data_IF_747726565751
#
_entry.id   IF_747726565751
#
_cell.length_a   1.000
_cell.length_b   1.000
_cell.length_c   1.000
_cell.angle_alpha   90.00
_cell.angle_beta   90.00
_cell.angle_gamma   90.00
#
_symmetry.space_group_name_H-M   'P 1'
#
loop_
_entity.id
_entity.type
_entity.pdbx_description
1 polymer ?
#
# COMPACT_ATOMS: atom_id res chain seq x y z
N UNK A 1 -31.75 37.48 55.82
CA UNK A 1 -32.80 37.52 56.93
C UNK A 1 -33.38 35.99 57.30
N UNK A 2 -33.45 35.61 58.09
CA UNK A 2 -32.76 35.88 59.39
C UNK A 2 -32.63 34.21 60.11
N UNK A 3 -31.46 33.80 60.98
CA UNK A 3 -30.93 34.74 62.24
C UNK A 3 -29.91 33.39 62.99
N UNK A 4 -29.28 33.47 63.23
CA UNK A 4 -28.59 33.95 64.50
C UNK A 4 -29.07 32.95 65.25
N UNK A 5 -27.81 32.05 66.03
CA UNK A 5 -27.89 31.81 67.41
C UNK A 5 -26.32 30.87 68.21
N UNK A 6 -25.90 31.72 68.56
CA UNK A 6 -24.53 31.59 69.67
C UNK A 6 -25.52 30.97 71.05
N UNK A 7 -24.71 30.20 71.77
CA UNK A 7 -24.57 30.30 73.16
C UNK A 7 -23.38 29.20 73.45
N UNK A 8 -22.53 30.15 74.15
CA UNK A 8 -21.19 30.40 75.22
C UNK A 8 -22.13 29.40 76.50
N UNK A 9 -20.53 28.47 76.66
CA UNK A 9 -20.15 28.73 78.34
C UNK A 9 -20.98 28.12 79.55
N UNK A 10 -20.19 27.30 79.83
CA UNK A 10 -19.79 27.17 81.34
C UNK A 10 -19.23 25.60 81.65
N UNK A 11 -17.99 26.88 82.48
CA UNK A 11 -16.90 25.84 83.62
C UNK A 11 -17.23 26.16 84.96
N UNK A 12 -17.27 24.98 85.95
CA UNK A 12 -16.93 25.43 86.81
C UNK A 12 -15.84 23.99 87.54
N UNK A 13 -14.82 24.42 87.92
CA UNK A 13 -14.45 24.53 89.37
C UNK A 13 -14.11 23.77 89.79
N UNK A 14 -13.00 22.92 90.26
CA UNK A 14 -12.29 22.23 91.42
C UNK A 14 -13.27 21.38 92.20
N UNK A 15 -12.43 19.99 92.55
CA UNK A 15 -12.53 19.73 94.26
C UNK A 15 -11.80 18.51 94.41
N UNK A 16 -10.14 18.83 95.28
CA UNK A 16 -9.24 18.28 95.56
C UNK A 16 -9.67 17.18 97.13
N UNK A 17 -8.87 16.58 97.31
CA UNK A 17 -9.04 14.86 96.97
C UNK A 17 -9.28 14.21 98.23
N UNK A 18 -9.32 12.97 98.88
CA UNK A 18 -8.20 12.25 99.36
C UNK A 18 -7.86 11.15 99.23
N UNK A 19 -6.72 10.29 99.52
CA UNK A 19 -6.48 9.41 99.98
C UNK A 19 -5.61 8.23 98.97
N UNK A 20 -4.41 8.26 99.25
CA UNK A 20 -3.38 7.00 98.67
C UNK A 20 -3.52 5.55 99.23
N UNK A 21 -3.98 4.54 98.97
CA UNK A 21 -3.63 3.28 99.33
C UNK A 21 -1.94 2.90 98.36
N UNK A 22 -1.40 2.34 99.24
CA UNK A 22 0.01 1.41 99.09
C UNK A 22 0.61 0.75 97.78
N UNK A 23 1.82 1.12 98.02
CA UNK A 23 2.38 0.64 96.58
C UNK A 23 2.20 -0.94 96.79
N UNK A 24 1.73 -1.65 96.03
CA UNK A 24 2.30 -2.78 95.91
C UNK A 24 3.76 -3.05 95.07
N UNK A 25 3.97 -4.31 95.41
CA UNK A 25 5.67 -4.42 94.82
C UNK A 25 5.27 -4.87 93.29
N UNK A 26 5.86 -4.44 92.80
CA UNK A 26 6.15 -4.95 90.78
C UNK A 26 5.93 -6.37 90.58
N UNK A 27 5.70 -6.70 89.87
CA UNK A 27 5.43 -8.16 90.11
C UNK A 27 6.72 -8.52 88.65
N UNK A 28 7.56 -9.27 88.66
CA UNK A 28 8.73 -9.31 87.98
C UNK A 28 8.07 -9.81 86.87
N UNK A 29 8.26 -9.27 85.34
CA UNK A 29 8.07 -9.77 84.09
C UNK A 29 8.37 -11.27 84.06
N UNK A 30 7.68 -12.39 84.36
CA UNK A 30 8.45 -13.77 83.70
C UNK A 30 8.67 -13.34 82.43
N UNK A 31 9.78 -13.27 81.76
CA UNK A 31 10.05 -13.55 80.54
C UNK A 31 9.65 -14.34 79.51
N UNK A 32 9.19 -13.91 78.03
CA UNK A 32 8.21 -14.92 77.55
C UNK A 32 8.65 -16.56 77.24
N UNK A 33 7.90 -17.83 77.64
CA UNK A 33 8.55 -18.97 77.87
C UNK A 33 8.96 -18.80 76.02
N UNK A 34 10.17 -19.98 76.44
CA UNK A 34 11.18 -20.20 75.37
C UNK A 34 10.79 -21.14 73.97
N UNK A 35 9.01 -21.37 74.29
CA UNK A 35 8.44 -21.53 72.86
C UNK A 35 7.78 -20.32 72.21
N UNK A 36 7.24 -19.40 72.70
CA UNK A 36 7.16 -18.39 72.30
C UNK A 36 8.03 -17.53 71.56
N UNK A 37 9.50 -17.82 72.10
CA UNK A 37 10.70 -16.91 71.28
C UNK A 37 10.40 -17.82 70.70
N UNK A 38 10.51 -19.19 70.28
CA UNK A 38 10.92 -19.78 68.83
C UNK A 38 10.14 -19.84 67.99
N UNK A 39 8.87 -19.63 68.32
CA UNK A 39 7.61 -19.20 67.12
C UNK A 39 7.95 -18.34 66.51
N UNK A 40 8.11 -16.93 67.69
CA UNK A 40 8.65 -15.68 66.67
C UNK A 40 9.58 -15.56 65.89
N UNK A 41 10.92 -16.15 66.50
CA UNK A 41 12.22 -16.84 65.45
C UNK A 41 11.54 -17.15 64.16
N UNK A 42 10.83 -18.11 64.62
CA UNK A 42 10.12 -18.79 62.83
C UNK A 42 9.43 -18.10 62.04
N UNK A 43 8.36 -17.56 62.86
CA UNK A 43 7.82 -16.10 62.26
C UNK A 43 8.57 -15.53 61.35
N UNK A 44 9.63 -14.58 62.28
CA UNK A 44 10.85 -13.58 62.01
C UNK A 44 11.67 -14.56 60.66
N UNK A 45 11.97 -15.51 60.77
CA UNK A 45 12.96 -16.22 59.60
C UNK A 45 11.94 -16.65 57.86
N UNK A 46 10.71 -16.74 58.44
CA UNK A 46 9.90 -16.32 57.04
C UNK A 46 9.39 -15.06 56.73
N UNK A 47 9.20 -14.37 57.45
CA UNK A 47 9.02 -13.00 57.25
C UNK A 47 10.18 -12.25 56.43
N UNK A 48 11.86 -12.93 56.78
CA UNK A 48 12.42 -12.56 55.81
C UNK A 48 13.07 -13.68 54.65
N UNK A 49 12.86 -14.54 54.85
CA UNK A 49 12.78 -15.44 53.67
C UNK A 49 11.93 -14.83 52.47
N UNK A 50 10.52 -14.52 53.10
CA UNK A 50 9.58 -13.72 52.32
C UNK A 50 9.83 -12.53 51.52
N UNK A 51 10.00 -11.45 52.81
CA UNK A 51 10.44 -10.21 51.94
C UNK A 51 11.82 -9.99 51.02
N UNK A 52 13.23 -11.43 51.64
CA UNK A 52 14.14 -11.72 50.96
C UNK A 52 13.37 -11.84 49.31
N UNK A 53 12.86 -12.92 49.27
CA UNK A 53 12.00 -12.89 47.99
C UNK A 53 11.45 -12.04 47.01
N UNK A 54 10.61 -11.23 47.65
CA UNK A 54 9.45 -10.51 47.38
C UNK A 54 10.39 -9.35 46.57
N UNK A 55 11.45 -9.13 47.58
CA UNK A 55 12.85 -7.56 47.09
C UNK A 55 13.06 -8.32 46.17
N UNK A 56 13.58 -9.86 45.71
CA UNK A 56 14.30 -10.19 44.78
C UNK A 56 13.92 -10.18 43.71
N UNK A 57 12.49 -10.29 43.78
CA UNK A 57 11.24 -10.90 42.38
C UNK A 57 11.44 -8.90 41.94
N UNK A 58 11.05 -8.28 43.07
CA UNK A 58 10.95 -6.72 42.68
C UNK A 58 12.01 -6.56 41.40
N UNK A 59 13.27 -6.77 42.07
CA UNK A 59 14.64 -6.43 42.03
C UNK A 59 14.99 -6.36 40.25
N UNK A 60 14.19 -7.67 40.00
CA UNK A 60 15.42 -8.98 38.65
C UNK A 60 14.04 -8.95 38.02
N UNK A 61 13.01 -8.58 38.23
CA UNK A 61 11.68 -9.09 37.10
C UNK A 61 10.93 -8.13 37.25
N UNK A 62 10.88 -7.54 35.54
CA UNK A 62 9.28 -6.74 35.36
C UNK A 62 8.25 -7.18 34.92
N UNK A 63 7.16 -7.40 35.41
CA UNK A 63 6.28 -7.89 34.89
C UNK A 63 5.43 -6.55 34.67
N UNK A 64 4.18 -7.16 33.66
CA UNK A 64 3.33 -5.83 32.93
C UNK A 64 1.73 -6.80 32.51
N UNK A 65 0.86 -6.16 33.35
CA UNK A 65 -0.25 -6.81 32.69
C UNK A 65 -1.27 -5.89 31.55
N UNK A 66 -0.79 -5.10 31.44
CA UNK A 66 -1.16 -4.22 30.28
C UNK A 66 -0.32 -4.32 28.92
N UNK A 67 -0.73 -5.75 28.66
CA UNK A 67 -0.08 -6.02 27.30
C UNK A 67 -1.30 -6.91 26.45
N UNK A 68 -1.45 -6.91 25.28
CA UNK A 68 -2.22 -7.32 24.32
C UNK A 68 -1.75 -8.44 23.16
N UNK A 69 -2.24 -9.65 22.90
CA UNK A 69 -1.85 -10.01 21.29
C UNK A 69 -2.15 -9.20 20.15
N UNK A 70 -1.56 -8.67 19.46
CA UNK A 70 -2.14 -8.15 18.13
C UNK A 70 -1.49 -8.82 16.98
N UNK A 71 -1.57 -8.41 15.60
CA UNK A 71 -1.47 -9.04 14.33
C UNK A 71 -1.91 -8.27 12.90
N UNK A 72 -1.14 -8.69 12.19
CA UNK A 72 -1.76 -8.12 10.87
C UNK A 72 -3.34 -8.42 10.46
N UNK A 73 -4.20 -7.22 10.32
CA UNK A 73 -5.31 -7.19 9.85
C UNK A 73 -5.33 -6.57 8.94
N UNK A 74 -6.12 -7.12 7.55
CA UNK A 74 -6.20 -6.70 6.13
C UNK A 74 -7.47 -6.63 5.67
N UNK A 75 -7.92 -5.02 5.91
CA UNK A 75 -9.32 -4.72 5.29
C UNK A 75 -9.46 -5.34 3.97
N UNK A 76 -10.40 -6.14 3.36
CA UNK A 76 -10.94 -6.34 2.62
C UNK A 76 -11.96 -5.38 1.81
N UNK A 77 -11.59 -4.21 0.93
CA UNK A 77 -12.53 -3.63 0.22
C UNK A 77 -13.14 -3.48 -1.44
N UNK A 78 -14.32 -2.77 -1.96
CA UNK A 78 -14.42 -2.87 -2.95
C UNK A 78 -14.02 -1.56 -3.62
N UNK A 79 -13.09 -1.69 -5.00
CA UNK A 79 -12.71 -0.86 -5.68
C UNK A 79 -13.43 0.20 -6.36
N UNK A 80 -14.55 -0.72 -6.92
CA UNK A 80 -15.71 -0.52 -7.92
C UNK A 80 -16.83 0.22 -7.45
N UNK A 81 -17.77 0.74 -7.69
CA UNK A 81 -19.43 0.55 -6.92
C UNK A 81 -19.99 -0.13 -7.44
N UNK A 82 -20.54 -1.49 -6.91
CA UNK A 82 -21.50 -2.27 -7.94
C UNK A 82 -22.74 -2.77 -6.57
N UNK A 83 -23.26 -3.65 -7.32
CA UNK A 83 -24.53 -4.43 -6.60
C UNK A 83 -23.71 -5.95 -6.23
N UNK A 84 -24.13 -6.72 -4.90
CA UNK A 84 -23.42 -7.71 -4.86
C UNK A 84 -23.89 -8.93 -5.15
N UNK A 85 -23.29 -9.80 -6.28
CA UNK A 85 -24.34 -10.91 -6.70
C UNK A 85 -24.13 -12.25 -5.69
N UNK A 86 -23.12 -12.76 -5.50
CA UNK A 86 -22.64 -13.46 -4.65
C UNK A 86 -21.24 -13.28 -3.68
N UNK A 87 -21.48 -13.82 -2.30
CA UNK A 87 -20.74 -14.27 -1.18
C UNK A 87 -20.22 -15.28 -1.29
N UNK A 88 -19.02 -15.30 -1.51
CA UNK A 88 -18.34 -16.97 -1.22
C UNK A 88 -17.62 -17.43 0.06
N UNK A 89 -18.21 -16.72 1.04
CA UNK A 89 -17.18 -16.73 2.08
C UNK A 89 -18.09 -16.33 3.92
N UNK A 90 -17.72 -17.22 4.35
CA UNK A 90 -18.29 -16.56 6.10
C UNK A 90 -17.51 -16.14 7.24
N UNK A 91 -17.97 -15.74 8.30
CA UNK A 91 -17.11 -15.58 9.24
C UNK A 91 -16.22 -16.83 9.87
N UNK A 92 -15.41 -16.23 9.89
CA UNK A 92 -14.38 -17.35 10.96
C UNK A 92 -14.07 -18.40 9.85
N UNK A 93 -13.79 -18.30 8.56
CA UNK A 93 -13.70 -18.82 7.46
C UNK A 93 -11.90 -18.70 7.34
N UNK A 94 -11.31 -20.01 6.58
CA UNK A 94 -10.03 -19.78 6.47
C UNK A 94 -10.10 -19.28 5.02
N UNK A 95 -8.90 -18.34 4.71
CA UNK A 95 -9.41 -18.52 3.09
C UNK A 95 -8.01 -17.83 2.85
N UNK A 96 -6.83 -18.17 1.51
CA UNK A 96 -5.79 -18.18 0.73
C UNK A 96 -5.70 -16.68 -0.36
N UNK A 97 -4.74 -16.02 -0.06
CA UNK A 97 -4.24 -15.22 -1.05
C UNK A 97 -5.11 -15.46 -2.55
N UNK A 98 -5.72 -14.98 -3.48
CA UNK A 98 -6.02 -14.98 -4.27
C UNK A 98 -7.64 -15.50 -4.66
N UNK A 99 -8.14 -15.76 -3.32
CA UNK A 99 -9.50 -16.95 -3.42
C UNK A 99 -10.36 -15.60 -3.26
N UNK A 100 -11.99 -16.07 -4.29
CA UNK A 100 -13.04 -15.09 -4.52
C UNK A 100 -14.04 -15.05 -3.22
N UNK A 101 -13.73 -13.60 -3.11
CA UNK A 101 -14.95 -13.67 -1.20
C UNK A 101 -15.90 -13.25 -1.80
N UNK A 102 -16.22 -12.32 -3.15
CA UNK A 102 -17.53 -11.76 -3.77
C UNK A 102 -16.82 -11.18 -5.03
N UNK A 103 -18.86 -11.29 -5.56
CA UNK A 103 -18.76 -10.98 -7.08
C UNK A 103 -20.00 -9.93 -6.84
N UNK A 104 -19.59 -8.53 -7.90
CA UNK A 104 -20.56 -8.03 -8.10
C UNK A 104 -20.65 -8.19 -9.15
N UNK A 105 -21.78 -7.31 -9.87
CA UNK A 105 -23.04 -6.82 -11.00
C UNK A 105 -21.75 -6.83 -12.37
N UNK A 106 -21.64 -7.53 -13.21
CA UNK A 106 -20.28 -7.17 -14.04
C UNK A 106 -21.19 -6.73 -15.58
N UNK A 107 -22.14 -6.58 -15.79
CA UNK A 107 -23.18 -5.62 -16.50
C UNK A 107 -23.09 -4.74 -17.46
N UNK A 108 -22.84 -3.56 -16.50
CA UNK A 108 -22.37 -2.39 -17.04
C UNK A 108 -20.71 -2.04 -17.33
N UNK A 109 -20.16 -2.87 -16.49
CA UNK A 109 -18.46 -3.10 -17.36
C UNK A 109 -18.22 -3.81 -18.51
N UNK A 110 -19.19 -4.77 -18.44
CA UNK A 110 -19.20 -5.45 -19.50
C UNK A 110 -19.81 -4.90 -20.85
N UNK A 111 -20.80 -4.05 -20.69
CA UNK A 111 -21.24 -3.42 -21.88
C UNK A 111 -20.42 -2.49 -22.23
N UNK A 112 -19.03 -2.00 -21.42
CA UNK A 112 -17.91 -0.49 -22.02
C UNK A 112 -17.23 -1.46 -22.27
N UNK A 113 -16.70 -2.88 -22.09
CA UNK A 113 -15.53 -3.54 -22.64
C UNK A 113 -15.92 -3.82 -24.25
N UNK A 114 -17.44 -4.25 -24.38
CA UNK A 114 -17.83 -4.39 -25.87
C UNK A 114 -18.01 -2.86 -26.41
N UNK A 115 -18.47 -1.93 -26.06
CA UNK A 115 -18.47 -0.65 -27.08
C UNK A 115 -16.93 -0.35 -26.86
N UNK A 116 -16.04 -0.48 -26.01
CA UNK A 116 -14.49 -0.05 -26.75
C UNK A 116 -13.79 -1.07 -28.00
N UNK A 117 -14.27 -2.30 -28.19
CA UNK A 117 -14.18 -3.26 -29.01
C UNK A 117 -14.72 -3.33 -29.63
N UNK A 118 -16.12 -2.48 -29.92
CA UNK A 118 -16.94 -1.95 -31.38
C UNK A 118 -15.71 -1.10 -31.69
N UNK A 119 -15.94 0.25 -31.41
CA UNK A 119 -14.89 1.23 -31.94
C UNK A 119 -13.66 0.74 -31.95
N UNK A 120 -12.99 -0.15 -31.14
CA UNK A 120 -11.38 -0.51 -32.22
C UNK A 120 -12.05 -1.04 -34.04
N UNK A 121 -12.87 -1.94 -33.82
CA UNK A 121 -13.19 -2.54 -35.21
C UNK A 121 -13.76 -1.46 -35.96
N UNK A 122 -14.35 -0.63 -35.70
CA UNK A 122 -14.80 0.85 -36.42
C UNK A 122 -12.89 1.52 -36.90
N UNK A 123 -12.37 1.80 -36.20
CA UNK A 123 -11.35 2.48 -36.31
C UNK A 123 -10.21 1.43 -37.43
N UNK A 124 -10.45 0.13 -37.05
CA UNK A 124 -9.59 -1.25 -37.86
C UNK A 124 -10.02 -0.75 -39.44
N UNK A 125 -11.25 -1.02 -39.64
CA UNK A 125 -11.99 -0.83 -40.94
C UNK A 125 -11.66 0.86 -41.64
N UNK A 126 -11.33 1.42 -40.84
CA UNK A 126 -11.41 2.87 -41.68
C UNK A 126 -9.55 2.78 -42.03
N UNK A 127 -8.92 2.41 -41.29
CA UNK A 127 -7.10 1.64 -41.18
C UNK A 127 -7.40 1.09 -42.85
N UNK A 128 -8.26 0.19 -43.40
CA UNK A 128 -8.53 -0.26 -44.44
C UNK A 128 -9.04 0.25 -45.70
N UNK A 129 -9.48 1.33 -45.43
CA UNK A 129 -9.89 2.55 -46.17
C UNK A 129 -8.44 3.07 -46.41
N UNK A 130 -7.95 3.43 -45.42
CA UNK A 130 -6.73 4.39 -45.79
C UNK A 130 -5.41 3.54 -46.51
N UNK A 131 -5.58 2.28 -46.69
CA UNK A 131 -4.73 1.77 -47.15
C UNK A 131 -5.11 1.50 -48.40
N UNK A 132 -6.02 1.41 -48.65
CA UNK A 132 -6.70 1.64 -50.12
C UNK A 132 -6.51 3.04 -51.06
N UNK A 133 -6.90 4.07 -49.81
CA UNK A 133 -6.10 5.25 -50.50
C UNK A 133 -4.87 5.47 -50.98
N UNK A 134 -4.04 4.94 -50.41
CA UNK A 134 -2.61 4.62 -50.60
C UNK A 134 -2.03 3.60 -51.47
N UNK A 135 -2.83 2.76 -51.91
CA UNK A 135 -2.66 2.22 -53.51
C UNK A 135 -3.15 2.55 -54.24
N UNK A 136 -4.45 3.92 -54.30
CA UNK A 136 -4.82 4.59 -54.99
C UNK A 136 -3.61 5.58 -55.68
N UNK A 137 -2.83 5.98 -54.58
CA UNK A 137 -2.36 7.36 -54.68
C UNK A 137 -0.76 6.89 -55.30
N UNK A 138 -0.04 5.48 -54.74
CA UNK A 138 0.97 4.50 -55.56
C UNK A 138 0.47 4.36 -57.18
N UNK A 139 -1.06 3.92 -57.60
CA UNK A 139 -1.36 4.00 -58.79
C UNK A 139 -1.01 5.35 -59.89
N UNK A 140 -1.51 6.29 -59.00
CA UNK A 140 -1.53 7.80 -59.60
C UNK A 140 -0.06 8.26 -59.57
N UNK A 141 0.78 8.13 -58.87
CA UNK A 141 1.99 8.47 -59.04
C UNK A 141 2.91 7.49 -60.37
N UNK A 142 3.14 5.91 -60.11
CA UNK A 142 2.99 5.47 -60.96
C UNK A 142 2.81 6.38 -62.26
N UNK A 143 1.56 6.27 -62.50
CA UNK A 143 1.66 7.08 -64.22
C UNK A 143 1.95 8.11 -64.36
N UNK A 144 1.65 9.04 -63.42
CA UNK A 144 3.04 10.19 -63.68
C UNK A 144 4.04 9.86 -63.83
N UNK A 145 5.12 9.14 -63.66
CA UNK A 145 6.20 9.00 -63.51
C UNK A 145 6.05 8.21 -65.19
N UNK A 146 5.20 7.06 -65.66
CA UNK A 146 5.33 6.96 -67.01
C UNK A 146 5.43 8.62 -68.22
N UNK A 147 4.60 9.06 -67.29
CA UNK A 147 4.85 10.67 -68.16
C UNK A 147 5.97 11.19 -68.26
N UNK A 148 6.67 11.32 -67.05
CA UNK A 148 8.22 11.82 -67.28
C UNK A 148 8.84 10.67 -68.36
N UNK A 149 9.03 9.46 -68.31
CA UNK A 149 9.69 9.01 -69.24
C UNK A 149 9.42 9.11 -70.62
N UNK A 150 7.91 9.52 -71.12
CA UNK A 150 7.32 9.54 -72.14
C UNK A 150 7.99 11.32 -72.83
N UNK A 151 7.89 11.84 -71.73
CA UNK A 151 8.31 13.35 -72.11
C UNK A 151 9.60 13.57 -72.48
N UNK A 152 10.72 12.43 -71.46
CA UNK A 152 12.08 12.87 -71.61
C UNK A 152 12.46 11.88 -73.28
N UNK A 153 11.88 10.68 -73.68
CA UNK A 153 12.23 10.26 -74.90
C UNK A 153 11.82 11.50 -76.02
N UNK A 154 10.32 12.34 -75.70
CA UNK A 154 10.01 13.25 -76.59
C UNK A 154 11.38 14.42 -76.58
N UNK A 155 11.81 14.82 -75.52
CA UNK A 155 13.29 15.71 -75.50
C UNK A 155 14.43 15.42 -75.87
N UNK A 156 14.69 13.87 -76.03
CA UNK A 156 15.88 13.00 -76.86
C UNK A 156 15.97 13.29 -78.40
N UNK A 157 14.43 13.07 -78.67
CA UNK A 157 14.45 13.40 -79.99
C UNK A 157 14.63 15.19 -80.55
N UNK A 158 13.69 15.79 -80.10
CA UNK A 158 13.95 17.08 -80.22
C UNK A 158 15.09 18.02 -80.19
N UNK A 159 15.92 16.67 -78.98
CA UNK A 159 17.06 17.30 -79.10
C UNK A 159 18.18 16.98 -80.53
N UNK A 160 17.95 15.30 -80.66
CA UNK A 160 18.42 15.63 -81.71
C UNK A 160 18.08 16.02 -83.00
N UNK A 161 16.72 16.62 -83.62
CA UNK A 161 16.57 16.84 -84.52
C UNK A 161 17.78 18.39 -84.35
N UNK A 162 17.04 19.36 -83.51
CA UNK A 162 18.13 20.47 -83.22
C UNK A 162 19.43 20.51 -83.03
N UNK A 163 20.27 19.59 -83.11
CA UNK A 163 21.22 18.76 -82.79
C UNK A 163 21.87 18.88 -84.81
N UNK A 164 20.77 17.52 -85.29
CA UNK A 164 21.12 17.73 -86.58
C UNK A 164 21.02 19.02 -87.43
N UNK A 165 19.52 19.68 -87.43
CA UNK A 165 19.30 21.17 -88.18
C UNK A 165 20.64 22.06 -87.95
N UNK A 166 21.01 22.00 -86.68
CA UNK A 166 22.21 23.27 -86.55
C UNK A 166 23.36 22.54 -87.08
N UNK A 167 24.11 21.45 -87.14
CA UNK A 167 25.07 20.87 -87.82
C UNK A 167 24.80 21.14 -89.24
N UNK A 168 23.42 20.65 -89.97
CA UNK A 168 23.24 20.90 -91.44
C UNK A 168 23.57 22.87 -91.73
N UNK A 169 22.91 23.49 -91.07
CA UNK A 169 23.12 24.79 -91.45
C UNK A 169 24.37 25.17 -91.07
N UNK A 170 25.23 24.54 -89.74
CA UNK A 170 26.39 25.00 -90.07
C UNK A 170 27.48 24.76 -91.43
N UNK A 171 27.05 23.26 -91.98
CA UNK A 171 27.76 22.85 -93.06
C UNK A 171 28.03 23.91 -94.29
N UNK A 172 29.09 23.52 -95.27
CA UNK A 172 29.29 24.42 -96.54
C UNK A 172 28.10 25.06 -97.26
N UNK A 173 27.46 23.96 -97.26
CA UNK A 173 26.14 24.03 -98.51
C UNK A 173 25.29 24.83 -97.79
N UNK A 174 25.02 25.05 -96.66
CA UNK A 174 23.24 25.68 -95.75
C UNK A 174 22.58 24.82 -96.30
N UNK A 175 22.20 23.84 -96.11
CA UNK A 175 21.03 22.77 -96.80
C UNK A 175 19.77 22.78 -95.85
N UNK A 176 19.91 23.77 -94.85
CA UNK A 176 18.86 24.34 -93.74
C UNK A 176 18.53 25.65 -93.79
N UNK A 177 17.25 26.46 -93.30
CA UNK A 177 17.04 27.57 -93.72
C UNK A 177 17.39 27.92 -91.99
N UNK A 178 17.55 29.52 -91.56
CA UNK A 178 17.64 29.72 -90.42
C UNK A 178 16.49 29.43 -89.51
N UNK A 179 15.20 29.60 -90.25
CA UNK A 179 13.67 29.68 -89.48
C UNK A 179 13.68 27.96 -89.00
N UNK A 180 14.44 27.64 -89.90
CA UNK A 180 14.29 25.62 -89.19
C UNK A 180 14.94 25.23 -88.14
N UNK A 181 16.22 25.86 -88.03
CA UNK A 181 17.20 26.08 -86.63
C UNK A 181 16.39 26.52 -85.42
N UNK A 182 15.64 27.57 -85.96
CA UNK A 182 15.05 28.62 -84.41
C UNK A 182 14.21 27.58 -83.99
N UNK A 183 13.11 27.18 -85.79
CA UNK A 183 12.06 25.89 -85.01
C UNK A 183 11.97 25.18 -84.28
N UNK A 184 13.59 24.48 -84.61
CA UNK A 184 13.93 23.43 -84.15
C UNK A 184 14.35 23.49 -82.38
N UNK A 185 15.54 24.42 -82.43
CA UNK A 185 15.72 24.98 -80.88
C UNK A 185 14.51 25.60 -80.02
N UNK A 186 13.43 26.06 -81.07
CA UNK A 186 12.39 26.30 -79.64
C UNK A 186 11.85 25.31 -79.84
N UNK A 187 11.18 24.02 -80.34
CA UNK A 187 11.00 22.75 -80.54
C UNK A 187 11.91 21.76 -79.09
N UNK A 188 13.13 21.89 -79.40
CA UNK A 188 13.76 21.78 -77.97
C UNK A 188 13.76 22.57 -76.15
N UNK A 189 13.60 23.77 -76.62
CA UNK A 189 13.01 24.76 -75.29
C UNK A 189 11.38 23.80 -74.95
N UNK A 190 10.77 24.30 -75.66
CA UNK A 190 9.28 23.50 -75.51
C UNK A 190 9.29 21.80 -74.37
N UNK A 191 10.19 21.29 -75.20
CA UNK A 191 10.16 19.56 -74.72
C UNK A 191 11.02 19.85 -73.59
N UNK A 192 11.80 20.51 -73.36
CA UNK A 192 12.59 20.64 -71.87
C UNK A 192 11.87 20.88 -70.98
N UNK A 193 10.92 22.32 -71.11
CA UNK A 193 10.02 22.48 -70.55
C UNK A 193 9.05 21.58 -69.86
N UNK A 194 8.04 20.81 -70.82
CA UNK A 194 7.40 20.00 -70.64
C UNK A 194 7.96 18.35 -69.59
N UNK A 195 9.01 18.19 -69.61
CA UNK A 195 9.86 17.23 -69.20
C UNK A 195 9.57 17.76 -67.44
N UNK A 196 10.06 19.21 -67.32
CA UNK A 196 10.04 19.74 -66.02
C UNK A 196 8.54 19.54 -65.33
N UNK A 197 7.34 20.12 -65.91
CA UNK A 197 6.04 20.09 -65.40
C UNK A 197 5.22 18.84 -65.29
N UNK A 198 6.07 17.45 -66.03
CA UNK A 198 5.83 16.21 -65.47
C UNK A 198 6.29 15.74 -64.42
N UNK A 199 7.62 16.20 -64.29
CA UNK A 199 8.67 15.84 -63.12
C UNK A 199 7.88 16.73 -61.95
N UNK A 200 7.53 17.45 -61.99
CA UNK A 200 7.16 18.49 -60.73
C UNK A 200 5.19 17.49 -60.75
N UNK A 201 4.46 17.41 -61.57
CA UNK A 201 3.57 16.45 -61.46
C UNK A 201 3.70 15.10 -60.57
N UNK A 202 4.57 14.47 -61.09
CA UNK A 202 5.16 13.48 -60.30
C UNK A 202 5.67 13.29 -59.15
N UNK A 203 6.31 14.67 -58.57
CA UNK A 203 6.94 14.62 -57.28
C UNK A 203 5.45 14.88 -56.55
N UNK A 204 4.32 15.54 -57.10
CA UNK A 204 2.97 16.00 -56.40
C UNK A 204 2.58 14.56 -55.99
N UNK A 205 2.19 13.77 -57.39
CA UNK A 205 1.57 12.52 -56.94
C UNK A 205 2.26 12.16 -55.64
N UNK A 206 3.78 11.46 -55.78
CA UNK A 206 4.14 11.03 -54.57
C UNK A 206 4.06 11.85 -53.32
N UNK A 207 3.96 13.04 -53.17
CA UNK A 207 3.56 13.94 -51.82
C UNK A 207 2.55 13.34 -51.39
N UNK A 208 1.41 13.24 -52.92
CA UNK A 208 -0.31 12.21 -52.01
C UNK A 208 0.07 11.09 -51.27
N UNK A 209 1.06 10.28 -52.15
CA UNK A 209 1.47 9.41 -51.10
C UNK A 209 1.50 9.33 -49.62
N UNK A 210 2.70 10.30 -49.26
CA UNK A 210 3.24 10.69 -48.01
C UNK A 210 2.04 11.23 -47.16
N UNK A 211 1.31 11.67 -47.89
CA UNK A 211 -0.22 12.69 -47.23
C UNK A 211 -1.36 11.43 -46.62
N UNK A 212 -1.64 10.10 -47.55
CA UNK A 212 -2.50 9.24 -47.38
C UNK A 212 -2.06 8.27 -46.49
N UNK A 213 -0.32 8.29 -46.47
CA UNK A 213 0.01 6.98 -45.17
C UNK A 213 0.37 7.91 -43.94
N UNK A 214 0.51 9.29 -43.94
CA UNK A 214 0.50 10.18 -42.41
C UNK A 214 -0.84 10.06 -42.41
N UNK A 215 -2.21 10.15 -42.97
CA UNK A 215 -3.83 9.80 -42.12
C UNK A 215 -3.69 8.32 -41.74
N UNK A 216 -3.40 7.55 -42.34
CA UNK A 216 -3.02 6.22 -41.75
C UNK A 216 -2.76 6.32 -40.08
N UNK A 217 -1.66 6.34 -40.13
CA UNK A 217 -0.57 6.79 -38.90
C UNK A 217 -1.43 7.53 -38.05
N UNK A 218 -2.00 8.30 -38.42
CA UNK A 218 -3.04 8.66 -37.22
C UNK A 218 -4.03 8.09 -36.84
N UNK A 219 -4.67 7.26 -37.28
CA UNK A 219 -5.55 6.28 -37.44
C UNK A 219 -5.15 4.91 -36.41
N UNK A 220 -3.71 4.51 -36.74
CA UNK A 220 -3.14 3.63 -35.78
C UNK A 220 -2.94 4.39 -34.75
N UNK A 221 -2.44 5.53 -34.47
CA UNK A 221 -2.29 6.10 -33.33
C UNK A 221 -3.75 6.19 -32.47
N UNK A 222 -4.96 6.12 -32.81
CA UNK A 222 -5.94 6.18 -32.63
C UNK A 222 -6.56 4.82 -32.21
N UNK A 223 -6.08 3.75 -32.64
CA UNK A 223 -6.23 2.21 -32.13
C UNK A 223 -5.27 2.19 -31.19
N UNK A 224 -4.10 2.77 -30.62
CA UNK A 224 -3.36 2.49 -29.67
C UNK A 224 -3.98 3.32 -28.25
N UNK A 225 -4.52 4.39 -28.85
CA UNK A 225 -5.29 5.02 -27.39
C UNK A 225 -6.47 4.47 -27.21
N UNK A 226 -7.50 3.60 -28.44
CA UNK A 226 -8.58 2.72 -27.86
C UNK A 226 -8.39 1.07 -26.86
N UNK A 227 -7.11 0.98 -27.34
CA UNK A 227 -6.58 -0.20 -26.94
C UNK A 227 -6.12 -0.12 -25.32
N UNK A 228 -5.63 1.01 -24.85
CA UNK A 228 -5.21 1.99 -23.71
C UNK A 228 -6.72 1.60 -22.71
N UNK A 229 -7.56 2.51 -23.35
CA UNK A 229 -8.99 2.29 -22.75
C UNK A 229 -9.52 0.67 -22.73
N UNK A 230 -9.23 -0.03 -23.59
CA UNK A 230 -10.31 -1.41 -23.39
C UNK A 230 -9.00 -1.59 -22.26
N UNK A 231 -8.04 -2.38 -22.09
CA UNK A 231 -7.10 -2.48 -21.08
C UNK A 231 -8.16 -2.02 -19.44
N UNK A 232 -7.85 -0.40 -19.45
CA UNK A 232 -8.82 -0.01 -18.35
C UNK A 232 -10.11 -0.68 -18.21
N UNK A 233 -10.92 -0.57 -18.89
CA UNK A 233 -11.99 -0.81 -18.83
C UNK A 233 -11.86 -2.39 -18.40
N UNK A 234 -11.42 -3.72 -19.09
CA UNK A 234 -11.45 -5.07 -18.67
C UNK A 234 -10.24 -5.09 -17.15
N UNK A 235 -9.62 -4.22 -16.69
CA UNK A 235 -9.04 -4.03 -15.66
C UNK A 235 -10.36 -3.56 -14.58
N UNK A 236 -11.22 -2.44 -15.13
CA UNK A 236 -12.29 -2.17 -13.99
C UNK A 236 -13.49 -3.53 -14.30
N UNK A 237 -13.42 -4.56 -14.88
CA UNK A 237 -13.99 -5.22 -15.21
C UNK A 237 -13.51 -6.72 -13.79
N UNK A 238 -12.26 -6.98 -14.22
CA UNK A 238 -11.46 -7.46 -12.82
C UNK A 238 -11.65 -7.29 -11.67
N UNK A 239 -11.88 -5.85 -11.34
CA UNK A 239 -12.32 -5.59 -9.90
C UNK A 239 -13.90 -6.21 -9.48
N UNK A 240 -14.53 -6.38 -10.34
CA UNK A 240 -16.32 -6.93 -9.91
C UNK A 240 -15.77 -8.81 -9.19
N UNK A 241 -14.92 -9.05 -9.12
CA UNK A 241 -14.07 -10.35 -8.71
C UNK A 241 -13.52 -9.85 -7.39
N UNK A 242 -13.91 -9.62 -5.89
CA UNK A 242 -13.01 -9.22 -4.71
C UNK A 242 -12.31 -10.43 -4.82
N UNK A 243 -11.43 -10.67 -4.31
CA UNK A 243 -9.78 -11.51 -4.01
C UNK A 243 -9.58 -11.40 -2.36
N UNK A 244 -9.12 -12.18 -2.05
CA UNK A 244 -8.74 -11.66 -0.88
C UNK A 244 -7.12 -11.56 -1.06
N UNK A 245 -6.89 -10.43 -0.57
CA UNK A 245 -4.78 -10.38 -0.58
C UNK A 245 -4.09 -10.88 -0.34
N UNK A 246 -4.78 -11.46 0.64
CA UNK A 246 -3.41 -12.26 1.87
C UNK A 246 -4.37 -13.88 2.60
N UNK A 247 -3.34 -14.74 2.86
CA UNK A 247 -4.26 -16.00 3.83
C UNK A 247 -4.27 -15.69 4.60
N UNK A 248 -5.28 -15.85 5.75
CA UNK A 248 -5.97 -15.78 7.11
C UNK A 248 -7.22 -16.36 6.82
N UNK A 249 -7.94 -15.59 8.68
CA UNK A 249 -9.06 -16.29 9.07
C UNK A 249 -9.76 -14.95 8.68
N UNK A 250 -10.88 -15.01 7.92
CA UNK A 250 -11.89 -13.88 7.65
C UNK A 250 -12.32 -13.45 9.15
N UNK A 251 -12.70 -12.31 9.43
CA UNK A 251 -13.12 -11.72 10.79
C UNK A 251 -14.88 -11.44 10.42
N UNK A 252 -15.09 -10.46 10.78
CA UNK A 252 -16.72 -9.97 10.51
C UNK A 252 -17.50 -9.92 9.29
N UNK A 253 -17.96 -10.74 8.35
CA UNK A 253 -18.61 -10.24 7.07
C UNK A 253 -19.75 -8.99 7.30
N UNK A 254 -19.09 -7.92 6.75
CA UNK A 254 -20.17 -6.85 6.43
C UNK A 254 -20.99 -6.21 5.30
N UNK A 255 -21.22 -7.37 4.35
CA UNK A 255 -21.75 -7.68 3.42
C UNK A 255 -22.35 -8.48 2.96
N UNK A 256 -23.79 -8.40 1.92
CA UNK A 256 -25.10 -9.34 1.98
C UNK A 256 -24.87 -9.70 0.53
N UNK A 257 -25.75 -10.46 -0.09
CA UNK A 257 -26.14 -10.66 -1.98
C UNK A 257 -27.31 -9.18 -2.02
N UNK A 258 -27.64 -8.87 -2.61
CA UNK A 258 -28.21 -7.71 -3.01
C UNK A 258 -27.44 -6.14 -2.47
N UNK A 259 -26.65 -6.09 -1.34
CA UNK A 259 -26.20 -4.81 -1.19
C UNK A 259 -25.37 -4.39 -2.30
N UNK A 260 -25.74 -2.95 -2.16
CA UNK A 260 -24.80 -1.95 -3.16
C UNK A 260 -23.95 -1.42 -2.04
N UNK A 261 -22.65 -1.17 -2.97
CA UNK A 261 -21.58 -1.46 -2.16
C UNK A 261 -20.56 -0.03 -3.34
N UNK A 262 -19.47 0.85 -2.25
CA UNK A 262 -18.76 2.09 -3.14
C UNK A 262 -17.24 1.87 -2.79
N UNK A 263 -16.81 2.58 -3.87
CA UNK A 263 -15.08 2.87 -3.62
C UNK A 263 -14.93 2.41 -1.90
N UNK A 264 -13.53 1.74 -1.53
CA UNK A 264 -13.00 1.59 -0.48
C UNK A 264 -14.53 1.29 0.62
N UNK A 265 -15.52 1.10 0.65
CA UNK A 265 -16.19 0.56 1.35
C UNK A 265 -15.57 -1.13 1.71
N UNK A 266 -14.92 -0.84 3.19
CA UNK A 266 -15.03 -2.18 4.04
C UNK A 266 -16.02 -3.87 3.82
N UNK A 267 -15.95 -4.55 3.41
CA UNK A 267 -16.65 -5.89 3.16
C UNK A 267 -16.24 -6.64 4.08
N UNK A 268 -15.06 -7.54 4.38
CA UNK A 268 -14.52 -8.00 5.75
C UNK A 268 -13.25 -7.66 6.20
N UNK A 269 -12.41 -8.16 6.91
CA UNK A 269 -11.33 -8.18 7.92
C UNK A 269 -10.63 -9.18 7.53
N UNK A 270 -9.44 -9.20 7.08
CA UNK A 270 -8.44 -10.73 6.93
C UNK A 270 -7.03 -10.55 8.00
N UNK A 271 -7.63 -11.55 9.11
CA UNK A 271 -6.83 -11.47 10.10
C UNK A 271 -5.76 -12.49 9.82
N UNK A 272 -4.33 -12.68 9.92
CA UNK A 272 -3.18 -13.28 9.15
C UNK A 272 -2.66 -13.79 10.88
N UNK A 273 -2.00 -15.17 10.50
CA UNK A 273 -1.91 -16.38 11.96
C UNK A 273 -0.50 -15.69 12.44
N UNK A 274 0.12 -14.24 11.56
CA UNK A 274 1.63 -13.82 12.25
C UNK A 274 0.92 -12.52 13.51
N UNK A 275 0.88 -13.21 14.90
CA UNK A 275 1.04 -12.32 15.67
C UNK A 275 1.94 -12.34 16.95
N UNK A 276 1.94 -11.33 17.47
CA UNK A 276 2.91 -10.74 17.96
C UNK A 276 2.26 -10.10 19.64
N UNK A 277 2.91 -10.39 20.93
CA UNK A 277 2.22 -9.45 21.76
C UNK A 277 3.14 -7.70 22.16
N UNK A 278 2.15 -6.62 21.66
CA UNK A 278 2.46 -5.57 22.43
C UNK A 278 2.15 -5.24 24.48
N UNK A 279 3.39 -5.07 24.64
CA UNK A 279 3.64 -4.89 25.74
C UNK A 279 3.76 -3.40 26.44
N UNK A 280 3.33 -3.09 27.39
CA UNK A 280 3.22 -1.34 27.99
C UNK A 280 3.97 -1.47 29.08
N UNK A 281 5.25 -0.89 29.29
CA UNK A 281 6.36 -1.04 30.20
C UNK A 281 5.81 0.57 30.71
N UNK A 282 6.32 0.98 32.38
CA UNK A 282 6.36 1.85 33.13
C UNK A 282 7.83 2.31 32.19
N UNK A 283 8.01 3.71 32.13
CA UNK A 283 9.16 4.15 31.95
C UNK A 283 10.51 4.27 32.84
N UNK A 284 9.65 3.67 33.58
CA UNK A 284 10.62 3.68 34.95
C UNK A 284 11.17 1.91 35.10
N UNK A 285 10.84 1.40 34.37
CA UNK A 285 11.19 -0.02 33.74
C UNK A 285 12.04 -0.46 33.02
N UNK A 286 12.08 0.55 31.81
CA UNK A 286 12.74 0.77 30.92
C UNK A 286 14.77 0.35 30.62
N UNK A 287 15.29 1.09 31.45
CA UNK A 287 16.44 0.75 31.79
C UNK A 287 16.82 -0.22 31.54
N UNK A 288 16.42 -1.80 32.23
CA UNK A 288 16.54 -2.73 32.21
C UNK A 288 16.50 -3.64 31.12
N UNK A 289 15.77 -3.21 30.35
CA UNK A 289 14.95 -4.11 29.09
C UNK A 289 16.00 -3.52 27.90
N UNK A 290 16.74 -5.11 26.97
CA UNK A 290 16.80 -5.26 26.13
C UNK A 290 16.78 -6.09 24.86
N UNK A 291 16.53 -5.41 23.86
CA UNK A 291 16.21 -6.19 22.54
C UNK A 291 17.11 -7.15 22.74
N UNK A 292 16.20 -8.70 22.43
CA UNK A 292 16.68 -10.30 22.50
C UNK A 292 16.40 -10.44 23.64
N UNK A 293 16.05 -10.35 24.85
CA UNK A 293 15.66 -11.29 26.12
C UNK A 293 14.49 -11.86 26.09
N UNK A 294 14.62 -12.79 26.53
CA UNK A 294 13.35 -14.19 26.70
C UNK A 294 12.46 -13.30 27.29
N UNK A 295 11.44 -13.50 27.04
CA UNK A 295 9.89 -13.37 27.76
C UNK A 295 8.93 -14.35 28.19
N UNK A 296 8.84 -14.54 29.25
CA UNK A 296 7.86 -15.47 29.67
C UNK A 296 6.25 -14.67 29.29
N UNK A 297 5.46 -15.21 28.53
CA UNK A 297 4.01 -14.83 28.32
C UNK A 297 2.81 -15.62 28.57
N UNK A 298 2.31 -14.93 29.54
CA UNK A 298 0.93 -15.66 29.63
C UNK A 298 -0.46 -15.21 28.96
N UNK A 299 -1.30 -16.12 28.37
CA UNK A 299 -1.82 -15.40 27.68
C UNK A 299 -3.40 -15.67 28.43
N UNK A 300 -4.65 -15.10 28.59
CA UNK A 300 -5.52 -15.40 29.91
C UNK A 300 -6.48 -16.45 29.32
N UNK A 301 -6.78 -16.51 27.71
CA UNK A 301 -7.78 -17.54 27.38
C UNK A 301 -6.89 -18.64 27.48
N UNK A 302 -5.43 -19.14 27.65
CA UNK A 302 -4.57 -20.30 27.62
C UNK A 302 -4.26 -20.37 28.87
N UNK A 303 -5.19 -20.74 30.37
CA UNK A 303 -4.16 -20.84 31.37
C UNK A 303 -3.45 -22.20 31.54
N UNK A 304 -2.74 -22.31 32.49
CA UNK A 304 -1.84 -22.89 32.91
C UNK A 304 -0.54 -23.23 31.65
N UNK A 305 -0.60 -22.31 30.20
CA UNK A 305 0.44 -22.80 29.43
C UNK A 305 1.48 -21.30 29.21
N UNK A 306 2.79 -21.61 29.66
CA UNK A 306 3.50 -20.62 29.93
C UNK A 306 3.97 -20.55 28.27
N UNK A 307 3.87 -19.37 27.26
CA UNK A 307 4.71 -19.03 26.83
C UNK A 307 5.61 -18.23 26.37
N UNK A 308 6.56 -18.79 25.63
CA UNK A 308 8.39 -18.01 25.39
C UNK A 308 7.88 -17.03 24.26
N UNK A 309 8.47 -16.03 24.23
CA UNK A 309 8.47 -14.55 23.73
C UNK A 309 10.86 -14.01 23.37
N UNK A 310 10.25 -13.07 22.57
CA UNK A 310 11.36 -12.26 23.27
C UNK A 310 11.25 -10.94 22.22
N UNK A 311 11.66 -10.27 23.45
CA UNK A 311 11.72 -8.34 23.04
C UNK A 311 12.65 -8.88 21.49
N UNK A 312 11.69 -7.67 20.96
CA UNK A 312 11.98 -7.57 19.32
C UNK A 312 12.60 -6.37 19.21
N UNK A 313 12.24 -4.58 19.61
CA UNK A 313 11.72 -3.53 19.46
C UNK A 313 11.29 -2.71 20.59
N UNK A 314 11.38 -1.56 20.60
CA UNK A 314 10.86 -0.80 21.72
C UNK A 314 10.26 0.48 20.79
N UNK A 315 8.92 0.56 21.16
CA UNK A 315 8.39 2.03 20.57
C UNK A 315 9.00 3.02 20.40
N UNK A 316 9.09 4.21 19.40
CA UNK A 316 9.66 5.52 19.58
C UNK A 316 9.81 6.79 20.31
N UNK A 317 8.26 6.12 21.09
CA UNK A 317 7.85 7.40 21.88
C UNK A 317 6.70 6.68 22.62
N UNK A 318 6.29 7.01 23.45
CA UNK A 318 5.49 6.66 24.74
C UNK A 318 3.78 6.81 23.57
N UNK A 319 3.07 5.73 24.42
CA UNK A 319 1.76 5.55 23.27
C UNK A 319 0.83 6.50 23.50
N UNK A 320 1.22 7.54 24.28
CA UNK A 320 0.15 8.98 24.53
C UNK A 320 0.81 10.09 23.40
N UNK A 321 1.76 9.84 22.59
CA UNK A 321 2.34 10.76 21.37
C UNK A 321 1.91 10.17 20.37
N UNK A 322 1.32 8.89 19.84
CA UNK A 322 0.75 8.25 19.00
C UNK A 322 -1.00 8.03 19.42
N UNK A 323 -1.11 8.32 20.22
CA UNK A 323 -2.76 8.17 20.44
C UNK A 323 -3.88 9.61 19.35
N UNK A 324 -4.67 9.44 18.69
CA UNK A 324 -5.42 10.33 18.08
C UNK A 324 -5.69 11.66 18.59
N UNK A 325 -6.12 11.72 20.07
CA UNK A 325 -5.95 12.83 20.97
C UNK A 325 -5.20 12.70 21.92
N UNK A 326 -4.12 13.27 21.73
CA UNK A 326 -2.94 13.31 23.06
C UNK A 326 -3.51 14.17 24.23
N UNK A 327 -3.57 13.41 25.37
CA UNK A 327 -4.19 14.49 26.62
C UNK A 327 -3.34 15.40 26.53
N UNK A 328 -4.04 16.87 26.75
CA UNK A 328 -3.30 18.50 26.80
C UNK A 328 -3.50 18.79 28.14
N UNK A 329 -2.69 18.91 28.78
CA UNK A 329 -2.47 19.54 29.86
C UNK A 329 -2.53 21.22 30.13
N UNK A 330 -3.56 21.61 28.93
CA UNK A 330 -3.88 23.52 28.88
C UNK A 330 -4.20 24.03 30.15
N UNK A 331 -4.65 23.21 31.48
CA UNK A 331 -4.98 23.99 32.79
C UNK A 331 -3.59 24.49 33.97
N UNK A 332 -2.35 24.31 32.96
CA UNK A 332 -1.24 25.04 33.81
C UNK A 332 -0.28 24.23 34.90
N UNK A 333 -1.11 23.16 35.67
CA UNK A 333 -0.47 22.72 36.32
C UNK A 333 -0.31 21.36 35.80
N UNK A 334 1.46 21.09 35.87
CA UNK A 334 1.94 19.75 35.19
C UNK A 334 2.24 18.97 36.47
N UNK A 335 1.26 18.02 36.13
CA UNK A 335 1.40 16.80 36.92
C UNK A 335 2.10 15.32 36.10
N UNK A 336 3.09 15.43 36.86
CA UNK A 336 4.07 14.27 36.30
C UNK A 336 3.54 12.94 36.20
N UNK A 337 2.97 12.47 35.28
CA UNK A 337 2.44 11.16 34.97
C UNK A 337 3.53 10.25 34.59
N UNK A 338 3.40 8.88 35.33
CA UNK A 338 4.79 8.27 34.59
C UNK A 338 4.07 7.80 32.87
N UNK A 339 4.67 7.92 32.34
CA UNK A 339 4.37 7.45 31.01
C UNK A 339 4.32 5.59 30.48
N UNK A 340 3.74 5.48 29.67
CA UNK A 340 4.27 4.40 29.31
C UNK A 340 4.50 3.90 27.82
N UNK A 341 5.46 3.13 27.58
CA UNK A 341 6.39 3.18 26.19
C UNK A 341 5.51 1.44 25.51
N UNK A 342 5.00 1.31 24.63
CA UNK A 342 4.83 0.22 23.89
C UNK A 342 6.42 -0.66 23.82
N UNK A 343 6.05 -2.22 23.97
CA UNK A 343 7.32 -3.09 23.83
C UNK A 343 6.72 -3.96 23.29
N UNK A 344 7.47 -4.14 21.60
CA UNK A 344 6.70 -5.40 20.59
C UNK A 344 7.77 -6.54 21.31
N UNK A 345 6.96 -7.52 21.41
CA UNK A 345 7.72 -8.66 21.55
C UNK A 345 7.22 -10.28 20.85
N UNK A 346 7.79 -10.91 20.00
CA UNK A 346 7.45 -11.93 19.25
C UNK A 346 7.60 -13.09 19.79
N UNK A 347 6.46 -14.17 19.54
CA UNK A 347 6.33 -15.42 20.18
C UNK A 347 7.86 -16.37 19.38
N UNK A 348 7.96 -17.13 20.26
CA UNK A 348 8.93 -18.21 19.40
C UNK A 348 8.00 -18.94 18.36
N UNK A 349 8.73 -19.36 17.26
CA UNK A 349 8.03 -20.52 16.00
C UNK A 349 7.74 -21.61 16.71
N UNK A 350 8.16 -22.10 17.83
CA UNK A 350 7.44 -23.22 18.29
C UNK A 350 6.08 -23.07 18.71
N UNK A 351 5.98 -22.26 19.61
CA UNK A 351 4.74 -21.58 20.41
C UNK A 351 3.66 -21.09 18.61
N UNK A 352 4.41 -20.54 18.01
CA UNK A 352 3.10 -19.60 17.29
C UNK A 352 2.80 -20.96 16.40
N UNK A 353 3.44 -21.62 15.66
CA UNK A 353 2.58 -23.22 15.07
C UNK A 353 1.85 -23.51 16.06
N UNK A 354 2.22 -24.17 17.53
CA UNK A 354 1.42 -25.00 18.28
C UNK A 354 0.04 -24.15 18.90
N UNK A 355 -0.11 -23.11 18.80
CA UNK A 355 -1.14 -22.43 19.11
C UNK A 355 -1.64 -21.32 18.33
N UNK A 356 -1.45 -21.52 16.41
CA UNK A 356 -1.75 -21.06 15.75
C UNK A 356 -3.70 -21.28 15.53
N UNK A 357 -3.88 -19.99 15.31
CA UNK A 357 -5.55 -19.94 15.29
C UNK A 357 -6.33 -19.99 16.56
N UNK A 358 -5.69 -20.03 17.43
CA UNK A 358 -5.69 -20.03 18.68
C UNK A 358 -5.82 -18.62 19.79
N UNK A 359 -4.29 -18.28 19.27
CA UNK A 359 -4.08 -16.97 19.85
C UNK A 359 -4.20 -15.46 18.53
N UNK A 360 -5.33 -14.60 18.80
CA UNK A 360 -5.71 -13.78 17.99
C UNK A 360 -5.53 -12.71 18.85
N UNK A 361 -5.54 -11.57 17.59
CA UNK A 361 -5.72 -9.98 17.97
C UNK A 361 -6.52 -9.54 19.21
N UNK A 362 -6.44 -9.16 20.42
CA UNK A 362 -7.00 -8.49 21.25
C UNK A 362 -7.03 -9.23 22.42
N UNK A 363 -6.45 -10.52 22.61
CA UNK A 363 -5.94 -10.86 23.46
C UNK A 363 -5.74 -10.48 24.79
N UNK A 364 -5.96 -10.31 26.17
CA UNK A 364 -4.97 -9.90 27.43
C UNK A 364 -3.98 -10.69 27.68
N UNK A 365 -2.90 -10.26 27.87
CA UNK A 365 -1.78 -10.73 28.87
C UNK A 365 -1.04 -10.14 29.38
N UNK A 366 -0.21 -11.06 30.39
CA UNK A 366 0.92 -11.31 31.39
C UNK A 366 2.02 -11.43 30.61
N UNK A 367 2.97 -10.37 30.79
CA UNK A 367 4.01 -10.22 30.58
C UNK A 367 5.46 -10.35 31.11
N UNK A 368 6.12 -11.37 32.15
CA UNK A 368 7.27 -11.38 32.72
C UNK A 368 8.60 -11.31 31.70
N UNK A 369 9.51 -10.55 32.63
CA UNK A 369 11.01 -10.36 31.64
C UNK A 369 12.01 -10.32 32.70
N UNK A 370 12.54 -11.46 32.75
CA UNK A 370 14.21 -11.94 33.28
C UNK A 370 15.14 -10.49 33.14
N UNK A 371 15.46 -9.31 33.97
CA UNK A 371 16.61 -8.15 33.60
C UNK A 371 17.84 -9.05 33.47
N UNK A 372 18.42 -10.12 34.48
CA UNK A 372 19.43 -10.70 34.65
C UNK A 372 19.87 -11.37 33.17
N UNK A 373 19.15 -11.18 32.26
CA UNK A 373 19.16 -12.50 30.85
C UNK A 373 19.97 -10.89 30.18
N UNK A 374 21.20 -11.41 29.84
CA UNK A 374 21.97 -10.45 28.27
C UNK A 374 21.77 -11.14 27.37
N UNK A 375 21.16 -9.92 26.96
CA UNK A 375 20.41 -10.35 25.07
C UNK A 375 21.38 -11.07 24.39
N UNK A 376 20.77 -12.56 23.75
CA UNK A 376 21.50 -13.13 23.36
C UNK A 376 21.16 -12.56 21.98
N UNK A 377 22.24 -12.00 21.17
CA UNK A 377 22.36 -10.85 19.84
C UNK A 377 21.16 -11.65 19.29
N UNK A 378 20.16 -11.11 18.06
CA UNK A 378 19.29 -11.20 17.27
C UNK A 378 20.45 -11.55 15.75
N UNK A 379 20.21 -12.75 15.67
CA UNK A 379 20.47 -13.30 14.04
C UNK A 379 20.42 -11.95 13.09
N UNK A 380 21.01 -11.03 12.69
CA UNK A 380 20.82 -10.38 11.78
C UNK A 380 19.91 -10.52 10.59
N UNK A 381 19.15 -10.05 10.37
CA UNK A 381 18.27 -10.50 8.86
C UNK A 381 18.59 -9.73 8.16
N UNK A 382 19.94 -10.40 7.19
CA UNK A 382 20.69 -9.49 6.38
C UNK A 382 19.00 -9.07 5.36
N UNK A 383 18.66 -7.94 5.28
CA UNK A 383 17.41 -8.01 4.69
C UNK A 383 18.57 -8.06 3.00
N UNK A 384 17.97 -9.06 2.36
CA UNK A 384 18.17 -9.37 0.99
C UNK A 384 17.29 -7.95 0.13
N UNK A 385 17.37 -7.05 0.07
CA UNK A 385 16.94 -6.10 -1.36
C UNK A 385 16.82 -6.61 -2.66
N UNK A 386 15.89 -7.18 -3.18
CA UNK A 386 15.86 -6.87 -4.52
C UNK A 386 14.23 -6.95 -4.48
#
# INVERSE_FOLDING_TARGET
MPDTQTTVEHKPAAAVPPGAPAAQPANAAKGPPKRVLIVVGLIAAVALVAGGRMWYRSHYFVETENAYVTGHVHPVSSRIPGVVTKVMFDDNQIVKAGDVLAELDPADQGVKVEQIQAQIASVQQQIIQADAAIEQAKAQASAAQAQVVQSQANLVRAKQDADRFGQLYNAQMKAVSKAEVDAATAARAGAAADVTARRDNATAAQAQIAAAGSAREVLKAQVKVLQAQLKDAQQQLGYNRIVSPVSGRIGKRSVEVGARVQPGQQLAAIVQDDVWVVANFKETQLPGLVPGQEVKIEVDALPKHELVGRVDSFAPASGNQFALLPADNATGNFTKIVQRVPVKITFTPEDLKKYSGRLVPGMSTVVEIDMRQKAQQPQQRTAAAQ
#
